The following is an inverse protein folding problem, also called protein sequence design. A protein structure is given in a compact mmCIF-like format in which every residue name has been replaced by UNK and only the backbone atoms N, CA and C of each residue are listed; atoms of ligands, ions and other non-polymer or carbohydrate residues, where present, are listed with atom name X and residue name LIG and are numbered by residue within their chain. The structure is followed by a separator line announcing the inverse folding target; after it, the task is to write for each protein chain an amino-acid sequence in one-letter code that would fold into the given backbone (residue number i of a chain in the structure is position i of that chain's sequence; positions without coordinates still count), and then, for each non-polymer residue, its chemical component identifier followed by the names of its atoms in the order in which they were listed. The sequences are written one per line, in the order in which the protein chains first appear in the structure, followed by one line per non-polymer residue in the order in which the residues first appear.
data_IF_276056970328
#
_entry.id   IF_276056970328
#
_cell.length_a   1.000
_cell.length_b   1.000
_cell.length_c   1.000
_cell.angle_alpha   90.00
_cell.angle_beta   90.00
_cell.angle_gamma   90.00
#
_symmetry.space_group_name_H-M   'P 1'
#
loop_
_entity.id
_entity.type
_entity.pdbx_description
1 polymer ?
#
# COMPACT_ATOMS: atom_id res chain seq x y z
N UNK A 1 -15.65 -24.69 -7.18
CA UNK A 1 -15.49 -23.92 -6.01
C UNK A 1 -14.10 -23.38 -6.10
N UNK A 2 -12.81 -23.62 -6.51
CA UNK A 2 -11.57 -23.54 -6.34
C UNK A 2 -11.61 -22.38 -7.10
N UNK A 3 -11.70 -22.25 -8.21
CA UNK A 3 -11.88 -20.57 -9.60
C UNK A 3 -12.42 -19.82 -8.84
N UNK A 4 -13.41 -19.49 -7.87
CA UNK A 4 -13.70 -18.44 -7.42
C UNK A 4 -13.35 -18.18 -6.04
N UNK A 5 -12.90 -19.16 -5.72
CA UNK A 5 -11.68 -18.65 -4.13
C UNK A 5 -11.04 -18.07 -4.75
N UNK A 6 -10.03 -18.69 -5.46
CA UNK A 6 -8.91 -17.89 -5.98
C UNK A 6 -9.06 -16.16 -6.73
N UNK A 7 -9.94 -16.42 -7.11
CA UNK A 7 -10.68 -14.59 -7.44
C UNK A 7 -10.41 -14.32 -6.61
N UNK A 8 -11.12 -14.36 -5.67
CA UNK A 8 -11.94 -13.61 -4.14
C UNK A 8 -10.35 -13.50 -3.04
N UNK A 9 -9.48 -14.22 -3.07
CA UNK A 9 -8.02 -14.02 -2.71
C UNK A 9 -7.09 -13.28 -3.32
N UNK A 10 -6.83 -13.81 -4.98
CA UNK A 10 -6.51 -12.20 -5.21
C UNK A 10 -7.18 -11.22 -5.76
N UNK A 11 -8.36 -10.63 -5.51
CA UNK A 11 -8.80 -9.54 -5.17
C UNK A 11 -8.07 -8.43 -3.63
N UNK A 12 -8.73 -9.77 -3.04
CA UNK A 12 -8.57 -9.33 -1.16
C UNK A 12 -6.80 -9.00 -0.91
N UNK A 13 -5.92 -9.47 -2.09
CA UNK A 13 -4.46 -9.29 -2.10
C UNK A 13 -4.26 -7.49 -2.63
N UNK A 14 -5.52 -6.85 -3.47
CA UNK A 14 -5.06 -5.82 -4.32
C UNK A 14 -4.57 -5.96 -5.90
N UNK A 15 -4.61 -7.21 -6.22
CA UNK A 15 -4.55 -6.92 -7.64
C UNK A 15 -5.78 -6.75 -8.27
N UNK A 16 -5.66 -6.57 -9.26
CA UNK A 16 -6.01 -6.41 -10.56
C UNK A 16 -7.07 -7.43 -11.61
N UNK A 17 -8.00 -7.82 -11.04
CA UNK A 17 -8.62 -9.34 -11.31
C UNK A 17 -9.91 -8.93 -12.19
N UNK A 18 -9.94 -9.20 -13.91
CA UNK A 18 -11.01 -9.38 -14.31
C UNK A 18 -11.51 -10.31 -15.07
N UNK A 19 -10.82 -11.60 -15.03
CA UNK A 19 -11.13 -12.56 -15.26
C UNK A 19 -12.20 -13.60 -14.55
N UNK A 20 -13.29 -14.87 -15.35
CA UNK A 20 -14.20 -15.52 -14.74
C UNK A 20 -13.55 -17.19 -14.21
N UNK A 21 -14.44 -17.08 -13.46
CA UNK A 21 -14.22 -19.06 -12.65
C UNK A 21 -13.73 -19.93 -13.98
N UNK A 22 -14.76 -19.88 -14.94
CA UNK A 22 -14.67 -20.38 -16.07
C UNK A 22 -12.84 -20.03 -17.12
N UNK A 23 -12.87 -19.12 -16.76
CA UNK A 23 -11.04 -18.83 -17.77
C UNK A 23 -10.11 -19.73 -16.74
N UNK A 24 -10.23 -19.84 -15.72
CA UNK A 24 -9.54 -20.58 -14.79
C UNK A 24 -9.95 -22.10 -14.88
N UNK A 25 -11.17 -22.35 -14.88
CA UNK A 25 -11.52 -24.14 -15.46
C UNK A 25 -11.63 -24.77 -16.69
N UNK A 26 -11.43 -23.54 -17.69
CA UNK A 26 -11.19 -24.15 -18.94
C UNK A 26 -9.72 -23.53 -19.65
N UNK A 27 -8.71 -23.42 -18.67
CA UNK A 27 -7.57 -22.61 -19.04
C UNK A 27 -7.22 -21.96 -19.73
N UNK A 28 -7.83 -20.86 -20.14
CA UNK A 28 -7.97 -19.22 -21.05
C UNK A 28 -6.35 -19.04 -20.71
N UNK A 29 -5.59 -19.66 -21.37
CA UNK A 29 -3.99 -19.12 -21.51
C UNK A 29 -3.86 -17.13 -21.02
N UNK A 30 -3.98 -16.69 -21.98
CA UNK A 30 -4.24 -15.09 -21.93
C UNK A 30 -5.05 -14.69 -20.63
N UNK A 31 -5.73 -15.21 -20.25
CA UNK A 31 -6.33 -14.71 -18.79
C UNK A 31 -5.89 -15.33 -17.54
N UNK A 32 -5.05 -16.74 -17.97
CA UNK A 32 -4.00 -17.19 -16.72
C UNK A 32 -2.92 -16.34 -16.63
N UNK A 33 -2.56 -16.28 -17.64
CA UNK A 33 -0.51 -15.28 -17.65
C UNK A 33 -1.10 -13.84 -16.93
N UNK A 34 -2.14 -13.43 -17.37
CA UNK A 34 -2.64 -12.29 -16.87
C UNK A 34 -2.84 -12.61 -15.09
N UNK A 35 -3.13 -13.35 -14.91
CA UNK A 35 -3.34 -13.62 -13.49
C UNK A 35 -2.51 -13.91 -12.68
N UNK A 36 -1.66 -14.38 -13.40
CA UNK A 36 0.33 -14.69 -12.86
C UNK A 36 1.10 -13.40 -12.86
N UNK A 37 0.74 -13.01 -13.85
CA UNK A 37 1.70 -11.27 -13.74
C UNK A 37 0.72 -10.34 -12.64
N UNK A 38 -0.09 -10.27 -12.44
CA UNK A 38 -0.55 -9.66 -11.96
C UNK A 38 -0.74 -9.63 -10.16
N UNK A 39 -0.57 -11.03 -9.77
CA UNK A 39 -0.08 -11.64 -8.48
C UNK A 39 1.54 -11.32 -8.48
N UNK A 40 2.26 -11.63 -8.97
CA UNK A 40 4.22 -11.58 -9.56
C UNK A 40 3.95 -9.98 -8.66
N UNK A 41 3.35 -8.75 -9.69
CA UNK A 41 3.34 -7.53 -9.81
C UNK A 41 3.43 -7.12 -8.44
N UNK A 42 1.96 -7.63 -7.74
CA UNK A 42 1.48 -6.89 -6.46
C UNK A 42 2.64 -7.79 -5.43
N UNK A 43 3.43 -8.83 -5.81
CA UNK A 43 4.27 -9.23 -4.91
C UNK A 43 6.16 -8.56 -5.01
N UNK A 44 6.02 -8.24 -6.10
CA UNK A 44 7.62 -7.25 -6.17
C UNK A 44 6.99 -5.48 -5.96
N UNK A 45 5.96 -5.40 -5.69
CA UNK A 45 5.79 -4.00 -5.63
C UNK A 45 6.07 -3.70 -4.06
N UNK A 46 5.62 -4.97 -2.80
CA UNK A 46 5.97 -4.36 -1.41
C UNK A 46 7.66 -4.33 -1.16
N UNK A 47 8.08 -2.84 -1.00
CA UNK A 47 9.31 -2.44 -0.62
C UNK A 47 10.14 -3.71 0.60
N UNK A 48 11.06 -3.86 -0.03
CA UNK A 48 11.77 -4.97 0.94
C UNK A 48 12.23 -4.15 2.18
N UNK A 49 11.14 -4.31 2.94
CA UNK A 49 11.12 -4.26 4.30
C UNK A 49 11.31 -5.44 4.69
N UNK A 50 12.18 -6.40 5.41
CA UNK A 50 12.21 -7.41 5.92
C UNK A 50 11.20 -7.96 6.03
N UNK A 51 9.86 -8.68 5.67
CA UNK A 51 8.77 -9.48 6.01
C UNK A 51 9.19 -11.10 6.71
N UNK A 52 9.74 -10.92 7.60
CA UNK A 52 9.73 -12.05 8.56
C UNK A 52 8.82 -13.40 8.05
N UNK A 53 9.57 -14.31 7.23
CA UNK A 53 9.17 -15.59 6.96
C UNK A 53 7.99 -16.14 7.89
N UNK A 54 7.16 -15.83 8.29
CA UNK A 54 6.18 -16.21 9.36
C UNK A 54 4.39 -15.74 9.11
N UNK A 55 3.72 -17.40 9.20
CA UNK A 55 2.37 -16.28 8.77
C UNK A 55 1.65 -15.92 9.95
N UNK A 56 1.26 -14.70 9.58
CA UNK A 56 -0.09 -14.08 10.71
C UNK A 56 -1.00 -13.69 10.04
N UNK A 57 -1.83 -13.98 10.27
CA UNK A 57 -3.40 -13.25 9.70
C UNK A 57 -3.55 -11.85 10.49
N UNK A 58 -3.37 -10.71 9.66
CA UNK A 58 -3.66 -9.47 10.08
C UNK A 58 -4.97 -8.70 9.25
N UNK A 59 -6.02 -8.87 9.77
CA UNK A 59 -6.89 -8.08 9.62
C UNK A 59 -6.78 -6.45 10.32
N UNK A 60 -6.30 -5.61 9.46
CA UNK A 60 -6.72 -4.62 10.36
C UNK A 60 -7.30 -3.59 8.93
N UNK A 61 -8.38 -3.36 8.69
CA UNK A 61 -9.07 -1.97 7.80
C UNK A 61 -8.95 -0.77 8.68
N UNK A 62 -9.49 0.43 7.88
CA UNK A 62 -9.45 1.62 8.29
C UNK A 62 -8.30 2.58 9.20
N UNK A 63 -7.23 3.28 9.14
CA UNK A 63 -7.00 4.01 9.57
C UNK A 63 -7.95 5.49 9.91
N UNK A 64 -8.30 5.86 11.05
CA UNK A 64 -9.42 7.45 11.08
C UNK A 64 -8.50 7.95 11.85
N UNK A 65 -8.92 9.44 10.89
CA UNK A 65 -7.98 10.59 11.20
C UNK A 65 -7.87 11.35 12.22
N UNK A 66 -6.65 11.99 13.47
CA UNK A 66 -6.82 12.11 14.25
C UNK A 66 -5.90 13.81 14.51
N UNK A 67 -6.94 14.55 14.36
CA UNK A 67 -6.96 16.31 14.23
C UNK A 67 -5.63 16.06 15.61
N UNK A 68 -4.55 16.94 15.13
CA UNK A 68 -3.95 17.20 16.11
C UNK A 68 -3.48 18.73 16.13
N UNK A 69 -4.16 19.59 17.05
CA UNK A 69 -3.82 20.90 17.72
C UNK A 69 -2.45 20.97 18.16
N UNK A 70 -1.71 21.84 16.92
CA UNK A 70 -0.25 22.09 17.97
C UNK A 70 -0.22 23.57 18.57
N UNK A 71 -0.29 23.18 19.89
CA UNK A 71 0.03 24.40 20.80
C UNK A 71 0.99 25.70 20.79
N UNK A 72 0.73 26.97 20.50
CA UNK A 72 1.93 27.44 20.40
C UNK A 72 2.67 27.55 21.69
N UNK A 73 3.74 27.51 22.28
CA UNK A 73 4.46 28.70 23.31
C UNK A 73 5.52 29.26 22.73
N UNK A 74 5.54 30.36 23.42
CA UNK A 74 6.37 31.38 22.52
C UNK A 74 6.96 31.44 23.93
N UNK A 75 8.68 32.02 23.74
CA UNK A 75 9.82 31.82 24.66
C UNK A 75 10.47 33.06 24.03
N UNK A 76 10.75 34.20 24.92
CA UNK A 76 11.21 35.33 24.37
C UNK A 76 12.93 35.75 24.17
N UNK A 77 13.55 36.05 23.04
CA UNK A 77 14.54 37.16 22.82
C UNK A 77 16.12 36.90 23.12
N UNK A 78 16.97 37.09 22.52
CA UNK A 78 17.30 38.60 22.77
C UNK A 78 18.98 38.23 21.39
N UNK A 79 18.93 39.83 21.68
CA UNK A 79 19.51 40.47 19.87
C UNK A 79 20.87 40.48 19.23
N UNK A 80 20.53 40.70 18.52
CA UNK A 80 22.28 41.48 17.32
C UNK A 80 21.93 42.55 16.60
N UNK A 81 21.79 43.60 16.91
CA UNK A 81 22.18 44.95 15.84
C UNK A 81 23.64 44.62 15.20
N UNK A 82 23.61 44.52 13.80
CA UNK A 82 24.41 45.93 13.58
C UNK A 82 24.06 45.95 11.70
N UNK A 83 23.45 46.97 11.55
CA UNK A 83 23.37 47.79 10.23
C UNK A 83 24.32 48.39 9.25
N UNK A 84 24.33 47.83 8.11
CA UNK A 84 24.76 48.90 7.03
C UNK A 84 24.99 48.68 5.92
N UNK A 85 24.16 48.77 4.94
CA UNK A 85 23.96 49.85 4.38
C UNK A 85 24.69 49.90 2.98
N UNK A 86 23.05 49.88 1.97
CA UNK A 86 23.94 49.89 0.22
C UNK A 86 24.70 50.82 0.04
N UNK A 87 25.70 50.79 -0.65
CA UNK A 87 25.99 51.68 -2.03
C UNK A 87 27.59 51.04 -2.53
#
# INVERSE_FOLDING_TARGET
MNASYIISIARKLGCSIFLLPEDITEVNQKMILTLTASIMYWFLKQPVEERPSGASDSENGSQSETISNSTMDDTASESSIEENGTR
#
